data_IF_005248721073
#
_entry.id   IF_005248721073
#
_cell.length_a   1.000
_cell.length_b   1.000
_cell.length_c   1.000
_cell.angle_alpha   90.00
_cell.angle_beta   90.00
_cell.angle_gamma   90.00
#
_symmetry.space_group_name_H-M   'P 1'
#
loop_
_entity.id
_entity.type
_entity.pdbx_description
1 polymer ?
#
# COMPACT_ATOMS: atom_id res chain seq x y z
N UNK A 1 -19.34 34.95 5.53
CA UNK A 1 -18.64 36.74 5.21
C UNK A 1 -17.20 35.80 4.15
N UNK A 2 -17.23 36.79 3.38
CA UNK A 2 -16.98 36.16 1.94
C UNK A 2 -15.30 36.47 1.91
N UNK A 3 -14.81 35.59 1.31
CA UNK A 3 -13.28 35.55 0.47
C UNK A 3 -13.41 35.06 -1.15
N UNK A 4 -13.47 36.88 -1.62
CA UNK A 4 -13.18 36.42 -2.88
C UNK A 4 -11.74 35.95 -3.50
N UNK A 5 -12.25 35.13 -4.54
CA UNK A 5 -10.90 34.31 -5.81
C UNK A 5 -10.20 35.93 -6.08
N UNK A 6 -8.75 36.13 -5.90
CA UNK A 6 -8.42 37.40 -7.07
C UNK A 6 -7.30 36.57 -7.60
N UNK A 7 -8.05 36.03 -8.52
CA UNK A 7 -6.92 35.31 -9.93
C UNK A 7 -5.67 36.50 -10.11
N UNK A 8 -4.23 36.81 -10.01
CA UNK A 8 -3.31 37.72 -10.20
C UNK A 8 -2.30 36.60 -11.14
N UNK A 9 -2.98 37.00 -11.95
CA UNK A 9 -1.97 36.43 -13.18
C UNK A 9 -0.93 37.71 -13.58
N UNK A 10 0.46 37.38 -13.29
CA UNK A 10 1.21 38.06 -13.30
C UNK A 10 2.32 37.75 -14.65
N UNK A 11 1.10 37.80 -15.78
CA UNK A 11 2.05 38.01 -17.29
C UNK A 11 2.72 39.45 -17.25
N UNK A 12 3.58 39.61 -16.39
CA UNK A 12 4.63 41.07 -16.56
C UNK A 12 5.50 40.97 -18.19
N UNK A 13 4.89 41.48 -19.09
CA UNK A 13 5.13 42.11 -20.04
C UNK A 13 6.70 42.88 -19.90
N UNK A 14 7.86 42.40 -20.28
CA UNK A 14 8.84 43.02 -20.44
C UNK A 14 8.82 44.21 -21.83
N UNK A 15 8.22 44.87 -21.15
CA UNK A 15 8.39 45.87 -21.84
C UNK A 15 9.86 46.82 -21.55
N UNK A 16 11.16 46.53 -21.98
CA UNK A 16 12.55 47.22 -22.02
C UNK A 16 12.19 48.55 -22.69
N UNK A 17 11.36 49.43 -22.59
CA UNK A 17 11.04 50.78 -22.61
C UNK A 17 12.02 51.48 -21.59
N UNK A 18 12.88 52.37 -22.16
CA UNK A 18 13.27 53.19 -21.70
C UNK A 18 13.10 54.17 -20.61
N UNK A 19 12.86 53.78 -19.50
CA UNK A 19 12.97 55.15 -18.31
C UNK A 19 13.98 55.64 -17.51
N UNK A 20 15.05 55.98 -18.37
CA UNK A 20 15.93 57.24 -18.26
C UNK A 20 14.73 58.38 -18.38
N UNK A 21 13.90 58.63 -17.01
CA UNK A 21 13.19 59.70 -16.80
C UNK A 21 14.01 60.88 -16.65
N UNK A 22 13.92 62.18 -16.82
CA UNK A 22 14.54 63.70 -16.30
C UNK A 22 14.74 64.08 -14.98
N UNK A 23 15.20 62.72 -14.43
CA UNK A 23 15.96 63.39 -13.50
C UNK A 23 17.04 63.02 -12.83
N UNK A 24 17.54 64.60 -13.75
CA UNK A 24 19.10 64.52 -14.18
C UNK A 24 19.78 65.27 -12.86
N UNK A 25 21.04 63.92 -11.77
CA UNK A 25 21.37 64.15 -10.65
C UNK A 25 22.00 65.59 -10.90
N UNK A 26 22.79 65.79 -11.93
CA UNK A 26 23.84 66.86 -12.10
C UNK A 26 23.51 68.12 -13.41
N UNK A 27 23.80 68.86 -13.14
CA UNK A 27 23.52 70.09 -14.03
C UNK A 27 24.73 71.24 -13.69
N UNK A 28 24.83 72.00 -14.55
CA UNK A 28 25.86 73.05 -14.81
C UNK A 28 26.08 73.85 -13.56
N UNK A 29 24.82 74.31 -13.00
CA UNK A 29 24.31 74.86 -11.51
C UNK A 29 24.92 74.13 -10.33
N UNK A 30 24.35 73.13 -10.23
CA UNK A 30 25.03 72.23 -8.96
C UNK A 30 25.74 71.36 -9.15
N UNK A 31 27.17 71.19 -9.96
CA UNK A 31 27.84 70.44 -10.11
C UNK A 31 29.15 70.59 -8.74
N UNK A 32 29.55 71.29 -8.42
CA UNK A 32 30.22 71.03 -7.30
C UNK A 32 29.73 70.88 -6.37
N UNK A 33 28.37 70.96 -6.11
CA UNK A 33 27.11 70.46 -4.81
C UNK A 33 27.32 68.99 -4.84
N UNK A 34 26.99 68.75 -6.18
CA UNK A 34 26.87 66.98 -7.30
C UNK A 34 28.11 66.17 -6.47
N UNK A 35 29.66 66.56 -6.96
CA UNK A 35 30.34 66.02 -6.81
C UNK A 35 30.71 65.79 -4.82
N UNK A 36 30.56 66.95 -4.54
CA UNK A 36 30.78 67.06 -2.92
C UNK A 36 30.16 65.80 -2.20
N UNK A 37 28.71 65.44 -3.06
CA UNK A 37 27.43 64.73 -2.60
C UNK A 37 28.55 63.53 -2.92
N UNK A 38 28.78 63.23 -4.13
CA UNK A 38 29.09 61.76 -4.20
C UNK A 38 30.17 61.17 -3.74
N UNK A 39 31.24 61.83 -3.65
CA UNK A 39 32.22 61.82 -2.57
C UNK A 39 31.92 61.57 -1.17
N UNK A 40 31.26 62.21 -0.69
CA UNK A 40 30.87 61.99 0.82
C UNK A 40 30.09 60.34 0.50
N UNK A 41 29.15 60.31 -0.57
CA UNK A 41 27.91 59.16 -0.37
C UNK A 41 29.45 57.84 -0.40
N UNK A 42 30.38 58.06 -1.55
CA UNK A 42 31.14 56.72 -1.72
C UNK A 42 31.36 56.63 -0.54
N UNK A 43 32.63 57.51 0.24
CA UNK A 43 33.06 57.30 1.53
C UNK A 43 31.97 56.43 2.62
N UNK A 44 30.92 56.46 2.66
CA UNK A 44 30.02 56.39 3.16
C UNK A 44 30.11 54.71 3.15
N UNK A 45 29.48 54.59 1.57
CA UNK A 45 29.70 53.27 1.20
C UNK A 45 31.01 51.94 1.24
N UNK A 46 32.14 52.95 1.56
CA UNK A 46 33.31 52.17 1.73
C UNK A 46 33.79 52.34 0.70
N UNK A 47 34.01 52.62 -0.79
CA UNK A 47 34.55 52.97 -1.85
C UNK A 47 35.95 53.76 -1.23
N UNK A 48 37.10 53.59 -1.98
CA UNK A 48 38.69 54.27 -1.36
C UNK A 48 38.36 55.39 -2.45
N UNK A 49 38.59 56.31 -1.62
CA UNK A 49 39.14 57.53 -2.71
C UNK A 49 37.57 58.35 -3.44
N UNK A 50 37.93 60.30 -3.05
CA UNK A 50 36.62 60.20 -3.42
C UNK A 50 36.87 60.64 -5.44
N UNK A 51 36.02 60.84 -6.30
CA UNK A 51 36.12 61.87 -7.72
C UNK A 51 37.07 63.26 -7.53
N UNK A 52 37.60 63.02 -8.08
CA UNK A 52 38.44 64.36 -8.56
C UNK A 52 38.75 64.44 -9.95
N UNK A 53 37.28 64.83 -10.10
CA UNK A 53 36.92 64.76 -11.94
C UNK A 53 37.60 66.19 -12.27
N UNK A 54 37.98 66.74 -11.43
CA UNK A 54 38.76 68.31 -12.07
C UNK A 54 40.50 68.14 -12.24
N UNK A 55 41.09 67.70 -11.72
CA UNK A 55 42.72 67.35 -11.54
C UNK A 55 43.31 66.81 -12.96
N UNK A 56 43.89 67.46 -13.10
CA UNK A 56 44.80 66.82 -13.99
C UNK A 56 45.92 66.22 -14.14
N UNK A 57 46.53 65.85 -12.61
CA UNK A 57 47.49 65.16 -11.92
C UNK A 57 47.27 63.79 -11.77
N UNK A 58 47.92 62.79 -12.73
CA UNK A 58 47.72 61.49 -13.04
C UNK A 58 47.83 60.84 -11.97
N UNK A 59 48.20 60.79 -11.05
CA UNK A 59 47.75 59.70 -9.49
C UNK A 59 46.12 60.63 -9.32
N UNK A 60 45.60 61.51 -9.85
CA UNK A 60 44.45 61.75 -8.82
C UNK A 60 43.37 61.00 -10.22
N UNK A 61 43.77 61.16 -11.42
CA UNK A 61 43.00 60.44 -12.37
C UNK A 61 42.70 58.90 -12.65
N UNK A 62 44.18 58.46 -12.05
CA UNK A 62 44.37 56.96 -11.27
C UNK A 62 43.20 56.70 -10.15
N UNK A 63 43.25 57.29 -8.86
CA UNK A 63 42.25 57.09 -7.91
C UNK A 63 40.92 57.23 -8.90
N UNK A 64 40.20 58.20 -9.27
CA UNK A 64 39.07 58.32 -9.69
C UNK A 64 38.52 57.14 -10.39
N UNK A 65 39.76 56.46 -11.56
CA UNK A 65 39.28 55.23 -12.48
C UNK A 65 39.36 54.12 -11.84
N UNK A 66 40.22 54.05 -10.58
CA UNK A 66 40.06 52.74 -9.10
C UNK A 66 38.80 52.64 -8.60
N UNK A 67 38.36 54.00 -8.05
CA UNK A 67 37.39 53.99 -7.35
C UNK A 67 35.97 53.62 -8.38
N UNK A 68 35.89 54.35 -9.72
CA UNK A 68 34.90 54.03 -10.69
C UNK A 68 34.59 52.05 -11.05
N UNK A 69 36.14 51.98 -11.26
CA UNK A 69 36.26 50.79 -11.37
C UNK A 69 35.54 49.60 -10.21
N UNK A 70 35.91 49.89 -9.22
CA UNK A 70 35.66 49.20 -7.72
C UNK A 70 33.75 49.59 -7.94
N UNK A 71 33.05 50.64 -8.01
CA UNK A 71 31.32 50.82 -8.61
C UNK A 71 31.22 49.53 -9.15
N UNK A 72 32.14 49.85 -10.40
CA UNK A 72 31.44 48.53 -11.48
C UNK A 72 31.58 47.24 -10.75
N UNK A 73 32.48 46.86 -10.12
CA UNK A 73 32.63 45.53 -10.08
C UNK A 73 31.66 45.43 -8.68
N UNK A 74 31.92 45.97 -7.78
CA UNK A 74 30.37 45.58 -6.84
C UNK A 74 29.28 45.44 -8.05
N UNK A 75 28.78 46.66 -8.58
CA UNK A 75 27.78 46.42 -9.32
C UNK A 75 27.19 45.60 -10.11
N UNK A 76 28.28 44.71 -10.76
CA UNK A 76 28.72 43.32 -11.02
C UNK A 76 28.22 42.36 -9.98
N UNK A 77 28.77 41.76 -9.16
CA UNK A 77 29.02 40.98 -7.94
C UNK A 77 26.99 41.18 -7.33
N UNK A 78 26.68 42.58 -7.26
CA UNK A 78 25.12 42.57 -7.07
C UNK A 78 24.46 41.79 -7.59
N UNK A 79 24.34 42.24 -8.94
CA UNK A 79 23.93 41.48 -9.90
C UNK A 79 23.95 39.63 -9.58
N UNK A 80 24.95 39.62 -9.38
CA UNK A 80 24.80 38.11 -9.70
C UNK A 80 24.45 37.47 -8.05
N UNK A 81 24.76 38.34 -7.00
CA UNK A 81 24.53 37.61 -6.28
C UNK A 81 22.71 37.60 -5.92
N UNK A 82 21.97 38.73 -6.45
CA UNK A 82 20.41 38.85 -7.28
C UNK A 82 19.85 38.12 -7.67
N UNK A 83 20.72 37.37 -9.01
CA UNK A 83 20.08 36.66 -9.80
C UNK A 83 20.18 35.08 -9.08
N UNK A 84 21.69 34.52 -8.23
CA UNK A 84 21.80 33.39 -7.71
C UNK A 84 20.61 33.37 -6.28
N UNK A 85 20.35 34.56 -5.91
CA UNK A 85 19.33 34.39 -4.56
C UNK A 85 18.06 34.35 -5.58
N UNK A 86 17.65 35.36 -6.79
CA UNK A 86 16.19 34.91 -7.37
C UNK A 86 16.07 33.23 -7.52
N UNK A 87 16.91 32.72 -8.33
CA UNK A 87 16.97 31.41 -8.39
C UNK A 87 17.13 30.02 -7.49
N UNK A 88 17.59 30.57 -6.52
CA UNK A 88 17.19 29.99 -5.15
C UNK A 88 15.68 29.97 -4.68
N UNK A 89 14.90 31.69 -4.74
CA UNK A 89 14.12 31.11 -4.44
C UNK A 89 13.02 31.03 -5.35
N UNK A 90 13.19 31.18 -6.73
CA UNK A 90 12.31 30.33 -7.69
C UNK A 90 12.86 28.49 -7.27
N UNK A 91 13.44 28.13 -6.85
CA UNK A 91 13.59 26.65 -6.52
C UNK A 91 12.75 26.50 -5.35
N UNK A 92 13.03 27.06 -4.06
CA UNK A 92 12.12 26.85 -2.99
C UNK A 92 10.34 27.14 -3.24
N UNK A 93 10.44 27.99 -4.40
CA UNK A 93 8.79 28.06 -4.60
C UNK A 93 8.05 27.38 -5.46
N UNK A 94 9.32 26.43 -6.47
CA UNK A 94 8.34 24.92 -6.71
C UNK A 94 7.94 24.10 -6.34
N UNK A 95 9.37 23.72 -4.90
CA UNK A 95 9.27 22.91 -4.07
C UNK A 95 8.25 23.06 -3.03
N UNK A 96 7.62 24.22 -2.85
CA UNK A 96 6.73 24.33 -2.05
C UNK A 96 5.20 24.06 -2.95
N UNK A 97 5.06 24.64 -3.95
CA UNK A 97 4.03 24.45 -4.86
C UNK A 97 4.07 22.60 -5.23
N UNK A 98 4.99 21.93 -4.96
CA UNK A 98 4.89 20.40 -4.79
C UNK A 98 4.36 19.95 -3.70
N UNK A 99 4.65 20.16 -3.06
CA UNK A 99 4.76 19.47 -1.13
C UNK A 99 3.52 20.05 -1.13
N UNK A 100 3.07 21.14 -1.31
CA UNK A 100 2.00 21.25 -0.80
C UNK A 100 0.39 20.75 -1.82
N UNK A 101 1.00 20.56 -2.59
CA UNK A 101 0.25 19.31 -3.71
C UNK A 101 0.02 17.94 -3.25
N UNK A 102 1.14 17.32 -2.70
CA UNK A 102 1.63 16.15 -2.01
C UNK A 102 0.37 16.19 -0.84
N UNK A 103 0.78 16.98 0.09
CA UNK A 103 -0.10 17.13 1.64
C UNK A 103 -1.57 17.21 1.06
N UNK A 104 -1.98 17.86 -0.17
CA UNK A 104 -3.35 18.01 -0.44
C UNK A 104 -3.74 16.73 -0.87
N UNK A 105 -3.37 15.88 -1.90
CA UNK A 105 -3.60 14.29 -1.68
C UNK A 105 -3.17 13.70 -1.13
N UNK A 106 -2.23 13.87 -0.01
CA UNK A 106 -2.71 12.84 1.24
C UNK A 106 -3.47 12.87 2.30
N UNK A 107 -3.87 14.32 2.35
CA UNK A 107 -5.15 14.70 2.83
C UNK A 107 -6.58 13.59 2.75
N UNK A 108 -6.93 13.83 1.32
CA UNK A 108 -7.96 13.05 0.96
C UNK A 108 -7.63 11.72 1.10
N UNK A 109 -6.80 11.19 0.46
CA UNK A 109 -6.41 10.13 0.82
C UNK A 109 -6.98 9.07 2.31
N UNK A 110 -6.57 10.04 3.04
CA UNK A 110 -6.64 9.94 4.78
C UNK A 110 -8.05 9.85 5.19
N UNK A 111 -8.66 10.94 4.02
CA UNK A 111 -10.17 10.82 4.38
C UNK A 111 -11.36 9.65 3.66
N UNK A 112 -10.28 9.39 2.70
CA UNK A 112 -11.29 8.29 1.75
C UNK A 112 -10.52 7.48 3.30
N UNK A 113 -9.59 6.56 3.54
CA UNK A 113 -9.68 5.66 4.44
C UNK A 113 -9.68 5.98 5.96
N UNK A 114 -10.21 6.77 6.20
CA UNK A 114 -11.10 6.57 7.59
C UNK A 114 -12.76 7.13 7.32
N UNK A 115 -13.31 7.10 5.99
CA UNK A 115 -14.19 6.75 5.44
C UNK A 115 -14.46 4.86 5.32
N UNK A 116 -13.55 4.69 4.42
CA UNK A 116 -13.56 3.06 4.14
C UNK A 116 -13.93 2.15 6.06
N UNK A 117 -12.42 3.08 6.62
CA UNK A 117 -12.80 2.16 8.21
C UNK A 117 -14.07 2.61 8.57
N UNK A 118 -14.95 3.65 8.74
CA UNK A 118 -15.92 3.62 9.58
C UNK A 118 -17.02 2.52 8.89
N UNK A 119 -16.83 2.04 7.46
CA UNK A 119 -17.95 1.51 6.67
C UNK A 119 -17.48 -0.01 7.55
N UNK A 120 -15.89 -0.24 7.32
CA UNK A 120 -15.89 -1.64 7.42
C UNK A 120 -16.10 -2.34 8.92
N UNK A 121 -16.21 -0.89 10.11
CA UNK A 121 -16.41 -0.93 11.49
C UNK A 121 -17.95 -1.18 11.50
N UNK A 122 -18.50 -0.36 11.05
CA UNK A 122 -20.12 -0.61 11.12
C UNK A 122 -20.46 -2.11 10.28
N UNK A 123 -19.80 -2.67 9.13
CA UNK A 123 -20.44 -3.67 8.85
C UNK A 123 -19.58 -5.15 9.84
N UNK A 124 -19.01 -4.98 10.63
CA UNK A 124 -18.51 -5.50 11.54
C UNK A 124 -19.18 -5.56 12.85
N UNK A 125 -19.52 -4.59 13.10
CA UNK A 125 -20.82 -4.45 14.85
C UNK A 125 -22.41 -5.16 14.04
N UNK A 126 -22.62 -4.81 12.95
CA UNK A 126 -23.56 -5.94 12.52
C UNK A 126 -23.21 -7.27 12.16
N UNK A 127 -22.31 -7.62 11.58
CA UNK A 127 -22.33 -8.92 11.95
C UNK A 127 -22.02 -9.46 13.24
N UNK A 128 -21.26 -8.94 13.92
CA UNK A 128 -21.43 -9.23 15.85
C UNK A 128 -22.49 -9.07 16.27
N UNK A 129 -23.68 -8.20 16.07
CA UNK A 129 -24.84 -8.82 16.22
C UNK A 129 -25.45 -9.94 15.79
N UNK A 130 -25.46 -9.92 14.69
CA UNK A 130 -26.11 -11.28 13.92
C UNK A 130 -25.86 -12.35 14.01
N UNK A 131 -24.06 -12.43 14.37
CA UNK A 131 -23.52 -13.56 15.04
C UNK A 131 -24.26 -14.18 16.78
N UNK A 132 -24.21 -13.12 17.42
CA UNK A 132 -25.07 -12.89 18.91
C UNK A 132 -26.20 -13.41 19.37
N UNK A 133 -26.92 -12.82 17.65
CA UNK A 133 -28.50 -13.03 17.88
C UNK A 133 -28.63 -14.53 17.42
N UNK A 134 -27.85 -14.93 16.87
CA UNK A 134 -27.72 -16.89 16.74
C UNK A 134 -26.99 -17.62 17.23
N UNK A 135 -26.24 -17.22 18.33
CA UNK A 135 -25.86 -18.26 19.62
C UNK A 135 -27.04 -17.49 20.27
N UNK A 136 -27.22 -17.19 20.83
CA UNK A 136 -28.81 -16.82 21.33
C UNK A 136 -30.16 -18.08 21.36
N UNK A 137 -30.29 -18.18 19.74
CA UNK A 137 -31.20 -18.99 19.26
C UNK A 137 -30.89 -20.47 19.52
N UNK A 138 -29.32 -20.53 18.87
CA UNK A 138 -29.25 -22.00 19.54
C UNK A 138 -29.01 -22.36 21.01
N UNK A 139 -28.43 -21.45 21.65
CA UNK A 139 -28.97 -22.08 23.35
C UNK A 139 -30.36 -22.15 23.61
N UNK A 140 -31.35 -21.16 22.89
CA UNK A 140 -32.60 -21.39 23.04
C UNK A 140 -33.28 -22.99 22.97
N UNK A 141 -32.73 -23.14 21.68
CA UNK A 141 -32.80 -24.63 20.60
C UNK A 141 -32.43 -25.33 21.17
N UNK A 142 -31.29 -25.62 22.03
CA UNK A 142 -30.70 -26.97 22.79
C UNK A 142 -31.43 -26.66 24.02
N UNK A 143 -31.80 -25.32 24.68
CA UNK A 143 -32.85 -25.49 26.30
C UNK A 143 -33.64 -26.33 26.31
N UNK A 144 -34.85 -26.08 24.86
CA UNK A 144 -35.89 -26.66 24.58
C UNK A 144 -35.77 -28.15 24.30
N UNK A 145 -34.79 -28.84 23.47
CA UNK A 145 -34.20 -29.72 23.13
C UNK A 145 -34.27 -31.13 24.32
N UNK A 146 -33.37 -30.22 25.49
CA UNK A 146 -33.21 -30.87 27.05
C UNK A 146 -33.94 -31.22 27.74
N UNK A 147 -35.21 -30.16 27.23
CA UNK A 147 -36.60 -30.02 28.22
C UNK A 147 -37.10 -31.55 27.61
N UNK A 148 -37.51 -31.25 26.09
CA UNK A 148 -38.15 -32.60 25.35
C UNK A 148 -37.63 -33.58 25.66
N UNK A 149 -36.05 -33.81 25.79
CA UNK A 149 -35.71 -35.36 26.03
C UNK A 149 -36.16 -35.61 27.56
N UNK A 150 -36.19 -34.80 28.69
CA UNK A 150 -36.36 -34.83 30.16
C UNK A 150 -37.69 -35.48 29.90
N UNK A 151 -38.76 -34.59 29.35
CA UNK A 151 -40.39 -35.17 29.13
C UNK A 151 -40.52 -36.57 28.50
N UNK A 152 -39.75 -36.83 27.47
CA UNK A 152 -39.47 -37.84 27.15
C UNK A 152 -39.18 -39.10 27.83
N UNK A 153 -38.05 -38.96 28.22
CA UNK A 153 -37.71 -39.66 29.52
C UNK A 153 -38.50 -40.23 30.67
N UNK A 154 -39.45 -39.28 31.25
CA UNK A 154 -40.56 -39.17 32.47
C UNK A 154 -41.64 -40.01 31.62
N UNK A 155 -41.73 -39.86 30.21
CA UNK A 155 -43.09 -40.67 29.82
C UNK A 155 -42.76 -42.20 29.22
N UNK A 156 -41.36 -41.91 28.91
CA UNK A 156 -40.73 -43.87 29.15
C UNK A 156 -41.20 -44.63 30.35
N UNK A 157 -40.35 -43.80 31.19
CA UNK A 157 -40.32 -44.31 32.92
C UNK A 157 -42.27 -44.94 33.27
N UNK A 158 -43.00 -43.60 32.95
CA UNK A 158 -44.14 -44.07 33.55
C UNK A 158 -44.67 -45.37 32.22
N UNK A 159 -44.97 -45.10 30.84
CA UNK A 159 -44.82 -46.57 30.01
C UNK A 159 -44.48 -47.68 30.49
N UNK A 160 -43.46 -47.50 30.84
CA UNK A 160 -42.81 -49.01 31.66
C UNK A 160 -43.41 -49.40 33.01
N UNK A 161 -43.72 -48.56 34.15
CA UNK A 161 -44.48 -49.00 35.16
C UNK A 161 -46.14 -49.74 34.93
N UNK A 162 -46.13 -49.03 33.90
CA UNK A 162 -48.19 -49.62 33.51
C UNK A 162 -47.99 -50.77 32.86
N UNK A 163 -46.70 -50.87 31.90
CA UNK A 163 -46.36 -52.31 31.48
C UNK A 163 -46.35 -53.12 32.51
N UNK A 164 -45.59 -52.99 33.36
CA UNK A 164 -45.41 -53.95 34.42
C UNK A 164 -45.90 -53.77 35.68
N UNK A 165 -47.22 -53.25 35.69
CA UNK A 165 -48.82 -53.16 36.42
C UNK A 165 -49.56 -54.20 35.46
N UNK A 166 -49.69 -54.30 34.07
CA UNK A 166 -50.44 -55.31 33.03
C UNK A 166 -49.60 -56.12 33.36
N UNK A 167 -48.59 -56.75 33.40
CA UNK A 167 -47.68 -57.52 33.05
C UNK A 167 -48.24 -58.36 34.39
N UNK A 168 -48.32 -58.10 35.71
CA UNK A 168 -48.49 -58.38 36.93
C UNK A 168 -50.19 -59.14 36.64
N UNK A 169 -51.05 -58.16 36.06
CA UNK A 169 -52.33 -58.57 35.89
C UNK A 169 -52.21 -59.78 35.00
N UNK A 170 -51.95 -60.04 33.81
CA UNK A 170 -51.73 -60.88 32.67
C UNK A 170 -51.41 -62.29 33.65
N UNK A 171 -50.20 -62.26 34.38
CA UNK A 171 -49.79 -63.26 35.10
C UNK A 171 -50.93 -64.02 35.96
N UNK A 172 -51.83 -62.88 37.06
CA UNK A 172 -52.78 -63.28 37.82
C UNK A 172 -54.21 -63.92 37.02
N UNK A 173 -54.24 -63.15 36.21
CA UNK A 173 -55.46 -63.99 35.12
C UNK A 173 -55.06 -65.27 34.39
N UNK A 174 -53.83 -65.61 34.16
CA UNK A 174 -53.23 -66.64 33.55
C UNK A 174 -52.96 -67.90 34.65
N UNK A 175 -53.01 -67.45 35.85
CA UNK A 175 -53.05 -68.46 37.21
C UNK A 175 -54.66 -68.69 37.00
N UNK A 176 -55.46 -67.67 37.15
CA UNK A 176 -56.66 -68.28 37.58
C UNK A 176 -57.33 -69.06 36.18
N UNK A 177 -57.09 -68.83 35.01
CA UNK A 177 -57.72 -69.28 33.95
C UNK A 177 -56.73 -70.84 34.26
N UNK A 178 -55.91 -71.06 34.58
CA UNK A 178 -55.52 -72.86 34.70
C UNK A 178 -55.58 -73.05 36.26
N UNK A 179 -56.69 -72.33 36.98
CA UNK A 179 -57.01 -72.79 37.98
C UNK A 179 -58.54 -73.39 37.31
N UNK A 180 -59.03 -72.92 37.05
CA UNK A 180 -60.50 -73.10 35.64
C UNK A 180 -60.00 -74.48 35.04
N UNK A 181 -59.01 -74.57 34.22
CA UNK A 181 -58.70 -75.70 33.47
C UNK A 181 -58.61 -76.82 34.24
N UNK A 182 -58.08 -76.86 34.93
CA UNK A 182 -57.79 -77.77 36.28
C UNK A 182 -58.95 -78.47 36.94
N UNK A 183 -59.78 -77.41 36.97
CA UNK A 183 -61.04 -78.09 37.98
C UNK A 183 -62.03 -78.20 37.06
N UNK A 184 -62.35 -77.72 35.54
CA UNK A 184 -62.58 -78.48 34.11
C UNK A 184 -62.36 -79.80 34.41
N UNK A 185 -60.94 -80.23 33.88
CA UNK A 185 -60.62 -81.78 33.99
C UNK A 185 -60.80 -82.45 35.21
N UNK A 186 -61.33 -81.96 36.49
CA UNK A 186 -61.68 -82.58 37.69
C UNK A 186 -63.23 -82.63 37.37
N UNK A 187 -63.61 -81.82 37.18
CA UNK A 187 -65.08 -82.11 37.10
C UNK A 187 -65.57 -83.07 35.64
N UNK A 188 -64.43 -83.02 34.78
CA UNK A 188 -64.32 -84.10 33.91
C UNK A 188 -64.69 -85.45 34.15
N UNK A 189 -64.23 -85.98 35.56
CA UNK A 189 -64.26 -87.33 36.08
C UNK A 189 -65.58 -87.37 36.93
N UNK A 190 -66.49 -86.79 37.11
CA UNK A 190 -68.09 -86.55 37.93
C UNK A 190 -69.05 -86.32 36.08
N UNK A 191 -68.98 -87.54 36.08
CA UNK A 191 -69.75 -87.29 34.43
C UNK A 191 -71.48 -86.81 34.64
N UNK A 192 -72.21 -85.42 34.29
CA UNK A 192 -72.94 -85.71 34.50
C UNK A 192 -73.31 -84.60 32.51
N UNK A 193 -73.60 -85.32 31.75
CA UNK A 193 -73.88 -85.23 30.60
C UNK A 193 -75.25 -84.46 30.17
N UNK A 194 -74.90 -82.98 30.01
CA UNK A 194 -76.22 -82.06 29.60
C UNK A 194 -76.01 -81.78 28.37
N UNK A 195 -76.91 -82.28 27.44
CA UNK A 195 -76.95 -82.34 26.04
C UNK A 195 -77.87 -81.17 25.92
N UNK A 196 -76.86 -80.00 24.90
CA UNK A 196 -77.86 -79.18 24.21
C UNK A 196 -78.59 -78.22 25.00
N UNK A 197 -77.91 -76.92 25.18
CA UNK A 197 -78.81 -75.56 24.67
C UNK A 197 -78.10 -74.35 24.76
N UNK A 198 -78.19 -73.91 23.63
CA UNK A 198 -78.12 -72.31 23.86
C UNK A 198 -76.96 -71.83 23.04
N UNK A 199 -76.49 -71.80 21.70
CA UNK A 199 -77.24 -70.97 20.96
C UNK A 199 -75.77 -69.66 20.35
N UNK A 200 -75.35 -69.55 19.35
CA UNK A 200 -74.40 -68.56 18.21
C UNK A 200 -74.35 -67.27 19.15
N UNK A 201 -72.90 -67.28 19.56
CA UNK A 201 -72.78 -66.20 18.80
C UNK A 201 -71.03 -65.95 18.83
N UNK A 202 -70.18 -65.19 17.84
CA UNK A 202 -69.35 -64.86 17.56
C UNK A 202 -67.81 -64.66 18.13
N UNK A 203 -67.52 -66.13 17.66
CA UNK A 203 -66.30 -66.58 17.17
C UNK A 203 -66.41 -65.88 16.12
N UNK A 204 -65.70 -64.52 15.74
CA UNK A 204 -64.83 -64.43 14.00
C UNK A 204 -63.86 -65.09 14.34
N UNK A 205 -63.61 -66.47 13.40
CA UNK A 205 -62.43 -66.55 12.71
C UNK A 205 -62.07 -65.52 12.16
N UNK A 206 -60.26 -65.00 12.06
CA UNK A 206 -60.04 -64.27 11.29
C UNK A 206 -60.31 -64.31 10.10
N UNK A 207 -60.95 -64.11 9.32
CA UNK A 207 -61.21 -64.03 7.54
C UNK A 207 -59.71 -63.53 7.19
N UNK A 208 -58.62 -64.52 6.81
CA UNK A 208 -57.76 -63.72 6.09
C UNK A 208 -58.52 -63.25 4.74
N UNK A 209 -58.04 -62.61 4.68
CA UNK A 209 -58.65 -61.50 3.23
C UNK A 209 -58.15 -60.97 2.69
N UNK A 210 -57.78 -62.00 1.21
CA UNK A 210 -56.44 -61.78 0.23
C UNK A 210 -56.74 -60.13 -0.44
N UNK A 211 -58.00 -59.67 -0.51
CA UNK A 211 -58.34 -58.72 -0.83
C UNK A 211 -57.86 -57.46 -0.27
N UNK A 212 -58.02 -57.67 1.17
CA UNK A 212 -57.49 -56.08 2.07
C UNK A 212 -55.32 -55.90 2.20
N UNK A 213 -55.29 -57.59 1.56
CA UNK A 213 -53.56 -57.56 1.82
C UNK A 213 -52.97 -56.93 0.61
N UNK A 214 -53.68 -56.94 -0.51
CA UNK A 214 -53.53 -56.45 -1.89
C UNK A 214 -53.97 -55.44 -2.06
N UNK A 215 -54.82 -54.41 -1.33
CA UNK A 215 -55.25 -53.04 -0.84
C UNK A 215 -54.36 -52.34 -0.04
N UNK A 216 -53.77 -53.34 0.85
CA UNK A 216 -52.45 -52.63 1.56
C UNK A 216 -51.18 -52.75 0.88
N UNK A 217 -51.14 -53.30 0.27
CA UNK A 217 -49.53 -53.79 -0.63
C UNK A 217 -50.03 -52.65 -1.97
N UNK A 218 -50.80 -52.38 -2.36
CA UNK A 218 -50.88 -50.83 -3.19
C UNK A 218 -50.95 -49.83 -2.80
N UNK A 219 -51.24 -49.80 -1.70
CA UNK A 219 -51.55 -48.56 -0.68
C UNK A 219 -49.77 -47.94 0.04
N UNK A 220 -48.99 -49.30 0.07
CA UNK A 220 -48.22 -49.15 0.64
C UNK A 220 -46.58 -48.84 -0.31
N UNK A 221 -47.10 -49.12 -1.77
CA UNK A 221 -46.24 -48.84 -2.93
C UNK A 221 -46.65 -47.46 -3.09
N UNK A 222 -48.03 -46.89 -3.37
CA UNK A 222 -48.31 -45.56 -3.34
C UNK A 222 -47.52 -44.63 -2.46
N UNK A 223 -47.66 -45.13 -1.04
CA UNK A 223 -47.43 -44.22 -0.10
C UNK A 223 -45.99 -43.96 -0.11
N UNK A 224 -44.80 -45.38 -0.74
CA UNK A 224 -44.17 -45.37 -1.45
C UNK A 224 -43.30 -44.36 -1.89
N UNK A 225 -44.19 -44.36 -2.96
CA UNK A 225 -43.78 -43.06 -4.06
C UNK A 225 -44.45 -41.91 -3.66
N UNK A 226 -44.99 -41.54 -3.15
CA UNK A 226 -45.69 -40.39 -2.71
C UNK A 226 -44.55 -40.01 -1.50
N UNK A 227 -43.86 -40.07 -1.00
CA UNK A 227 -42.60 -39.98 -0.17
C UNK A 227 -41.81 -39.57 -0.90
N UNK A 228 -41.25 -40.74 -1.95
CA UNK A 228 -40.22 -40.58 -2.61
C UNK A 228 -40.18 -38.97 -3.97
N UNK A 229 -41.18 -38.66 -4.12
CA UNK A 229 -41.88 -37.54 -4.71
C UNK A 229 -41.93 -36.06 -3.85
N UNK A 230 -41.84 -36.42 -3.13
CA UNK A 230 -42.10 -35.56 -1.43
C UNK A 230 -40.59 -35.21 -1.27
N UNK A 231 -39.72 -36.22 -1.34
CA UNK A 231 -38.15 -36.27 -1.22
C UNK A 231 -37.49 -35.44 -2.33
N UNK A 232 -37.99 -35.55 -3.48
CA UNK A 232 -37.67 -35.17 -4.97
C UNK A 232 -37.73 -33.45 -4.59
N UNK A 233 -39.32 -33.76 -4.85
CA UNK A 233 -39.16 -31.82 -4.57
C UNK A 233 -38.63 -31.22 -3.07
N UNK A 234 -38.11 -31.61 -2.33
CA UNK A 234 -37.52 -30.74 -1.19
C UNK A 234 -36.39 -30.99 -1.53
N UNK A 235 -35.42 -31.94 -2.26
CA UNK A 235 -34.32 -31.98 -3.09
C UNK A 235 -34.57 -31.06 -3.78
N UNK A 236 -34.96 -30.65 -5.11
CA UNK A 236 -35.07 -30.25 -5.88
C UNK A 236 -35.29 -28.23 -5.36
N UNK A 237 -36.04 -28.25 -4.49
CA UNK A 237 -35.96 -26.81 -3.73
C UNK A 237 -34.99 -26.66 -2.95
N UNK A 238 -34.25 -27.21 -2.24
CA UNK A 238 -32.74 -27.06 -1.96
C UNK A 238 -31.94 -26.98 -2.73
N UNK A 239 -31.66 -27.31 -3.95
CA UNK A 239 -30.72 -27.42 -5.13
C UNK A 239 -30.92 -26.05 -5.73
N UNK A 240 -32.04 -25.57 -5.64
CA UNK A 240 -32.45 -24.28 -6.60
C UNK A 240 -32.50 -23.40 -5.78
N UNK A 241 -32.44 -23.40 -3.94
CA UNK A 241 -31.75 -22.84 -2.83
C UNK A 241 -29.76 -22.66 -3.36
N UNK A 242 -29.36 -23.87 -3.02
CA UNK A 242 -28.39 -23.31 -3.46
C UNK A 242 -27.60 -23.18 -5.15
N UNK A 243 -27.96 -23.18 -5.93
CA UNK A 243 -28.00 -22.44 -7.01
C UNK A 243 -28.16 -20.88 -6.98
N UNK A 244 -29.18 -20.27 -5.90
CA UNK A 244 -29.41 -18.86 -5.84
C UNK A 244 -27.86 -18.28 -5.06
N UNK A 245 -27.70 -19.19 -4.14
CA UNK A 245 -26.93 -18.68 -3.08
C UNK A 245 -25.62 -18.47 -3.53
N UNK A 246 -24.96 -19.78 -4.69
CA UNK A 246 -23.53 -19.36 -5.42
C UNK A 246 -23.60 -18.20 -6.44
N UNK A 247 -24.76 -17.91 -6.76
CA UNK A 247 -25.06 -17.15 -7.94
C UNK A 247 -24.73 -15.69 -7.23
N UNK A 248 -25.50 -16.00 -5.87
CA UNK A 248 -25.36 -14.40 -5.16
C UNK A 248 -23.61 -14.25 -4.69
N UNK A 249 -23.27 -15.30 -4.46
CA UNK A 249 -21.88 -15.51 -3.26
C UNK A 249 -21.07 -14.65 -4.98
N UNK A 250 -21.07 -15.43 -5.80
CA UNK A 250 -20.48 -14.80 -7.37
C UNK A 250 -20.57 -13.91 -7.55
N UNK A 251 -22.10 -13.35 -7.47
CA UNK A 251 -22.41 -11.61 -7.80
C UNK A 251 -21.21 -10.85 -6.59
N UNK A 252 -20.99 -11.23 -5.29
CA UNK A 252 -20.31 -10.67 -4.21
C UNK A 252 -19.10 -10.49 -4.70
N UNK A 253 -18.33 -11.60 -5.33
CA UNK A 253 -16.81 -11.84 -5.05
C UNK A 253 -16.44 -11.01 -6.65
N UNK A 254 -17.20 -10.59 -7.42
CA UNK A 254 -16.83 -10.09 -8.41
C UNK A 254 -17.52 -8.97 -8.62
N UNK A 255 -18.36 -8.77 -7.57
CA UNK A 255 -18.44 -6.75 -7.41
C UNK A 255 -18.29 -6.34 -6.63
N UNK A 256 -17.13 -6.68 -5.62
CA UNK A 256 -16.58 -6.48 -4.79
C UNK A 256 -15.22 -5.47 -5.72
N UNK A 257 -15.50 -4.33 -5.45
CA UNK A 257 -13.84 -3.40 -6.32
C UNK A 257 -12.61 -4.47 -5.93
N UNK A 258 -12.10 -5.05 -6.81
CA UNK A 258 -10.71 -5.40 -6.68
C UNK A 258 -9.96 -4.40 -6.62
N UNK A 259 -9.11 -4.14 -5.40
CA UNK A 259 -8.95 -2.58 -5.44
C UNK A 259 -7.24 -2.61 -6.28
N UNK A 260 -7.78 -2.51 -7.85
CA UNK A 260 -6.69 -1.82 -8.85
C UNK A 260 -7.55 -0.74 -9.82
N UNK A 261 -7.18 0.66 -8.87
CA UNK A 261 -8.34 1.64 -9.75
C UNK A 261 -7.07 1.93 -10.99
N UNK A 262 -7.62 1.23 -12.24
CA UNK A 262 -6.43 1.43 -13.35
C UNK A 262 -6.28 3.45 -13.62
N UNK A 263 -5.35 3.88 -13.62
CA UNK A 263 -5.55 5.19 -13.74
C UNK A 263 -5.41 5.62 -15.49
N UNK A 264 -6.18 6.60 -16.07
CA UNK A 264 -5.51 6.62 -17.18
C UNK A 264 -6.95 6.70 -18.44
N UNK A 265 -8.05 6.72 -18.35
CA UNK A 265 -8.45 7.72 -19.90
C UNK A 265 -9.48 8.85 -20.01
N UNK A 266 -9.47 9.80 -20.04
CA UNK A 266 -10.62 10.67 -19.90
C UNK A 266 -11.23 10.65 -21.47
N UNK A 267 -12.63 10.60 -21.49
CA UNK A 267 -13.19 11.48 -22.51
C UNK A 267 -14.73 11.12 -21.95
N UNK A 268 -15.24 12.23 -21.85
CA UNK A 268 -16.88 12.42 -22.20
C UNK A 268 -17.64 12.21 -21.22
N UNK A 269 -18.61 12.68 -20.36
CA UNK A 269 -19.56 12.77 -19.96
C UNK A 269 -20.74 12.19 -21.50
N UNK A 270 -21.12 11.01 -20.93
CA UNK A 270 -22.60 10.40 -21.66
C UNK A 270 -22.91 9.59 -20.78
N UNK A 271 -24.23 9.51 -20.43
CA UNK A 271 -25.32 8.71 -19.42
C UNK A 271 -25.17 7.06 -19.72
N UNK A 272 -24.44 6.80 -19.85
CA UNK A 272 -24.67 5.54 -19.89
C UNK A 272 -24.59 3.89 -18.42
N UNK A 273 -25.47 3.16 -18.26
CA UNK A 273 -25.74 2.38 -17.46
C UNK A 273 -24.72 1.80 -17.05
N UNK A 274 -24.09 1.37 -15.71
CA UNK A 274 -23.62 0.94 -14.94
C UNK A 274 -23.13 -0.91 -15.96
N UNK A 275 -21.56 -0.93 -16.29
CA UNK A 275 -21.44 -1.73 -17.61
C UNK A 275 -21.44 -3.13 -16.94
N UNK A 276 -22.74 -3.37 -17.88
CA UNK A 276 -23.49 -5.01 -17.73
C UNK A 276 -22.41 -5.86 -17.14
N UNK A 277 -22.35 -5.82 -15.53
CA UNK A 277 -21.70 -7.17 -14.86
C UNK A 277 -21.70 -8.07 -15.83
N UNK A 278 -20.79 -9.03 -15.96
CA UNK A 278 -20.80 -10.09 -16.75
C UNK A 278 -21.69 -11.55 -15.80
N UNK A 279 -22.12 -11.09 -14.76
CA UNK A 279 -23.02 -11.88 -13.93
C UNK A 279 -24.55 -11.06 -13.28
N UNK A 280 -24.92 -9.93 -14.19
CA UNK A 280 -25.98 -9.11 -14.33
C UNK A 280 -27.39 -10.39 -14.56
N UNK A 281 -28.03 -10.87 -13.76
CA UNK A 281 -29.16 -11.88 -14.33
C UNK A 281 -30.22 -12.35 -12.73
N UNK A 282 -31.42 -12.06 -13.37
CA UNK A 282 -32.39 -12.41 -12.45
C UNK A 282 -32.62 -13.82 -11.90
N UNK A 283 -32.68 -13.90 -10.80
CA UNK A 283 -32.90 -15.22 -9.82
C UNK A 283 -33.96 -15.71 -10.23
N UNK A 284 -34.81 -15.26 -10.63
CA UNK A 284 -36.01 -15.96 -11.26
C UNK A 284 -36.10 -17.15 -12.26
N UNK A 285 -35.21 -17.55 -13.14
CA UNK A 285 -35.05 -18.47 -13.74
C UNK A 285 -35.10 -19.79 -13.36
N UNK A 286 -34.24 -19.44 -11.99
CA UNK A 286 -34.07 -21.02 -11.09
C UNK A 286 -35.86 -21.59 -10.32
N UNK A 287 -36.69 -20.22 -10.17
CA UNK A 287 -38.00 -20.88 -10.42
C UNK A 287 -39.16 -21.77 -11.30
N UNK A 288 -38.94 -21.34 -12.78
CA UNK A 288 -39.28 -22.36 -14.06
C UNK A 288 -39.31 -23.74 -14.06
N UNK A 289 -40.17 -24.15 -14.72
CA UNK A 289 -40.19 -26.14 -14.29
C UNK A 289 -39.04 -26.12 -14.78
N UNK A 290 -38.21 -27.33 -14.56
CA UNK A 290 -36.83 -27.67 -15.13
C UNK A 290 -36.87 -27.63 -16.40
N UNK A 291 -37.50 -28.41 -17.08
CA UNK A 291 -37.64 -28.64 -18.40
C UNK A 291 -37.21 -27.62 -19.37
N UNK A 292 -37.98 -26.32 -18.62
CA UNK A 292 -38.19 -24.90 -19.60
C UNK A 292 -36.89 -24.14 -19.34
N UNK A 293 -36.16 -24.14 -17.77
CA UNK A 293 -35.26 -23.63 -17.29
C UNK A 293 -34.01 -24.03 -17.87
N UNK A 294 -33.46 -25.16 -17.82
CA UNK A 294 -32.51 -26.24 -18.13
C UNK A 294 -31.42 -25.82 -19.05
N UNK A 295 -31.91 -25.67 -19.91
CA UNK A 295 -30.98 -24.97 -20.89
C UNK A 295 -30.68 -23.91 -20.57
N UNK A 296 -31.00 -22.85 -20.52
CA UNK A 296 -30.65 -21.48 -20.25
C UNK A 296 -29.70 -21.65 -18.83
N UNK A 297 -29.98 -21.95 -17.70
CA UNK A 297 -29.77 -22.20 -16.58
C UNK A 297 -27.92 -22.99 -17.12
N UNK A 298 -28.09 -24.36 -17.61
CA UNK A 298 -26.54 -24.62 -17.85
C UNK A 298 -26.05 -23.85 -19.15
N UNK A 299 -26.69 -22.97 -20.00
CA UNK A 299 -26.12 -22.02 -21.23
C UNK A 299 -25.36 -20.88 -19.98
N UNK A 300 -26.29 -19.87 -18.94
CA UNK A 300 -25.50 -19.55 -18.57
C UNK A 300 -24.60 -19.95 -17.20
N UNK A 301 -24.65 -21.07 -16.59
CA UNK A 301 -23.60 -21.36 -15.85
C UNK A 301 -22.14 -21.69 -16.54
N UNK A 302 -22.52 -22.30 -18.18
CA UNK A 302 -20.93 -22.45 -18.77
C UNK A 302 -20.32 -21.14 -19.28
N UNK A 303 -21.02 -19.91 -19.67
CA UNK A 303 -20.74 -18.65 -20.17
C UNK A 303 -19.95 -17.62 -18.66
N UNK A 304 -20.80 -17.99 -17.18
CA UNK A 304 -20.41 -17.64 -16.20
C UNK A 304 -18.94 -17.94 -15.68
N UNK A 305 -18.77 -19.20 -16.37
CA UNK A 305 -17.54 -20.21 -15.55
C UNK A 305 -16.07 -19.56 -16.70
N UNK A 306 -16.97 -19.18 -17.96
CA UNK A 306 -15.80 -18.89 -18.82
C UNK A 306 -15.44 -17.50 -18.86
N UNK A 307 -16.27 -16.78 -18.30
CA UNK A 307 -15.82 -15.16 -17.84
C UNK A 307 -14.62 -15.32 -16.47
N UNK A 308 -15.31 -16.26 -15.68
CA UNK A 308 -14.07 -16.26 -14.42
C UNK A 308 -13.13 -17.05 -14.67
N UNK A 309 -12.99 -17.86 -15.19
CA UNK A 309 -11.37 -18.61 -16.24
C UNK A 309 -10.96 -17.28 -16.93
N UNK A 310 -11.18 -16.90 -17.98
CA UNK A 310 -10.32 -15.90 -18.44
C UNK A 310 -10.34 -14.54 -17.38
N UNK A 311 -10.88 -14.02 -16.42
CA UNK A 311 -10.50 -12.90 -15.51
C UNK A 311 -9.36 -13.63 -14.62
N UNK A 312 -9.59 -14.91 -14.61
CA UNK A 312 -8.62 -15.84 -13.18
C UNK A 312 -6.97 -15.75 -14.61
N UNK A 313 -7.01 -16.14 -15.56
CA UNK A 313 -6.07 -15.78 -16.37
C UNK A 313 -5.38 -14.35 -16.37
N UNK A 314 -6.11 -13.04 -16.45
CA UNK A 314 -5.71 -11.94 -16.63
C UNK A 314 -5.22 -11.82 -15.75
N UNK A 315 -5.68 -12.27 -14.34
CA UNK A 315 -5.12 -11.93 -12.92
C UNK A 315 -3.63 -12.93 -12.62
N UNK A 316 -3.46 -14.21 -12.92
CA UNK A 316 -1.97 -14.38 -13.05
C UNK A 316 -1.40 -13.93 -13.95
N UNK A 317 -1.54 -13.40 -15.02
CA UNK A 317 -0.73 -12.55 -16.00
C UNK A 317 0.04 -11.37 -15.68
N UNK A 318 -1.24 -10.72 -15.17
CA UNK A 318 -0.73 -9.25 -13.98
C UNK A 318 -0.02 -9.55 -13.06
N UNK A 319 -0.15 -10.93 -12.48
CA UNK A 319 0.93 -10.69 -10.98
C UNK A 319 2.51 -11.07 -11.72
N UNK A 320 2.35 -11.94 -12.77
CA UNK A 320 3.94 -12.33 -13.36
C UNK A 320 4.35 -11.17 -13.84
N UNK A 321 3.89 -9.98 -14.29
CA UNK A 321 4.02 -8.92 -15.07
C UNK A 321 4.55 -8.18 -13.46
N UNK A 322 3.93 -8.02 -12.73
CA UNK A 322 4.53 -7.74 -11.19
C UNK A 322 5.32 -8.06 -10.65
N UNK A 323 5.61 -8.98 -10.68
CA UNK A 323 6.95 -10.07 -10.43
C UNK A 323 7.77 -9.94 -11.01
N UNK A 324 8.13 -9.86 -12.77
CA UNK A 324 9.19 -9.38 -12.97
C UNK A 324 9.52 -7.78 -13.08
N UNK A 325 8.56 -6.99 -12.91
CA UNK A 325 8.75 -5.61 -12.72
C UNK A 325 9.29 -5.85 -11.30
N UNK A 326 9.35 -6.56 -9.91
CA UNK A 326 9.99 -6.38 -9.01
C UNK A 326 11.65 -6.73 -8.68
N UNK A 327 11.28 -8.09 -9.53
CA UNK A 327 12.74 -8.67 -9.99
C UNK A 327 13.98 -7.85 -11.10
N UNK A 328 13.35 -6.53 -11.64
CA UNK A 328 13.86 -5.94 -12.58
C UNK A 328 14.27 -5.02 -11.54
N UNK A 329 13.50 -4.11 -10.30
CA UNK A 329 13.46 -3.31 -9.90
C UNK A 329 14.86 -3.26 -8.41
N UNK A 330 14.53 -4.53 -7.61
CA UNK A 330 16.01 -5.02 -7.19
C UNK A 330 16.80 -5.47 -7.98
N UNK A 331 16.89 -5.38 -8.96
CA UNK A 331 18.29 -5.69 -10.01
C UNK A 331 18.82 -4.13 -10.07
N UNK A 332 17.80 -3.58 -10.31
CA UNK A 332 18.35 -2.41 -10.63
C UNK A 332 18.86 -1.60 -9.39
N UNK A 333 18.68 -1.75 -8.35
CA UNK A 333 19.25 -1.28 -6.47
C UNK A 333 20.25 -1.99 -6.26
N UNK A 334 20.54 -3.54 -7.20
CA UNK A 334 22.08 -4.00 -6.99
C UNK A 334 22.91 -2.98 -7.48
N UNK A 335 22.95 -3.06 -8.75
CA UNK A 335 23.87 -2.53 -9.76
C UNK A 335 23.90 -0.72 -8.91
N UNK A 336 23.08 -0.35 -8.62
CA UNK A 336 23.44 1.48 -7.98
C UNK A 336 24.24 1.49 -6.65
N UNK A 337 24.25 0.30 -6.04
CA UNK A 337 24.85 -0.46 -4.97
C UNK A 337 26.67 -0.52 -5.59
N UNK A 338 26.68 -1.14 -6.37
CA UNK A 338 27.76 -1.47 -6.97
C UNK A 338 28.10 -0.36 -7.62
N UNK A 339 27.82 0.65 -8.09
CA UNK A 339 27.98 2.01 -8.64
C UNK A 339 28.41 2.71 -7.52
N UNK A 340 28.04 2.70 -6.28
CA UNK A 340 28.24 3.19 -5.41
C UNK A 340 29.48 2.85 -4.53
N UNK A 341 29.80 1.49 -4.79
CA UNK A 341 30.74 0.55 -4.27
C UNK A 341 32.21 1.13 -4.75
N UNK A 342 31.88 1.49 -6.50
CA UNK A 342 33.14 1.78 -6.77
C UNK A 342 33.77 2.98 -6.77
N UNK A 343 32.46 3.84 -6.93
CA UNK A 343 32.68 5.69 -6.86
C UNK A 343 33.32 5.45 -5.49
N UNK A 344 33.77 4.92 -4.36
CA UNK A 344 33.85 4.68 -3.29
C UNK A 344 35.68 4.73 -3.02
N UNK A 345 35.91 3.42 -4.26
CA UNK A 345 37.04 2.84 -4.28
C UNK A 345 37.87 3.98 -5.00
N UNK A 346 37.53 4.59 -6.05
CA UNK A 346 38.23 5.63 -7.04
C UNK A 346 37.84 6.84 -6.20
N UNK A 347 37.15 7.13 -5.37
CA UNK A 347 37.36 8.54 -4.60
C UNK A 347 38.94 8.14 -3.53
N UNK A 348 38.88 6.80 -3.14
CA UNK A 348 39.98 6.35 -2.08
C UNK A 348 41.02 6.26 -2.82
N UNK A 349 41.48 5.74 -4.53
CA UNK A 349 42.48 5.61 -5.08
C UNK A 349 42.97 6.96 -5.50
N UNK A 350 42.00 8.24 -5.41
CA UNK A 350 42.30 9.44 -5.77
C UNK A 350 42.86 10.46 -4.94
N UNK A 351 42.89 9.91 -3.48
CA UNK A 351 43.48 10.21 -2.35
C UNK A 351 44.85 9.76 -2.19
N UNK A 352 44.80 8.25 -2.78
CA UNK A 352 45.89 7.86 -2.17
C UNK A 352 46.75 8.42 -3.17
N UNK A 353 46.61 8.73 -4.74
CA UNK A 353 47.09 9.19 -5.84
C UNK A 353 48.03 10.95 -5.31
N UNK A 354 46.72 11.65 -4.69
CA UNK A 354 47.06 12.89 -4.35
C UNK A 354 48.35 13.10 -3.11
N UNK A 355 47.64 12.24 -2.36
CA UNK A 355 48.87 11.90 -1.10
C UNK A 355 50.57 11.45 -1.67
N UNK A 356 50.33 10.70 -2.72
CA UNK A 356 51.68 10.34 -3.74
C UNK A 356 52.11 11.31 -4.36
N UNK A 357 51.59 12.44 -4.64
CA UNK A 357 51.81 13.47 -5.90
C UNK A 357 52.74 14.53 -5.15
N UNK A 358 51.58 14.76 -3.45
CA UNK A 358 52.20 15.58 -2.30
C UNK A 358 53.58 14.96 -1.89
N UNK A 359 53.56 13.81 -1.91
CA UNK A 359 54.95 13.25 -1.18
C UNK A 359 56.30 13.14 -2.24
N UNK A 360 55.82 12.76 -3.27
CA UNK A 360 57.12 13.49 -4.77
C UNK A 360 57.27 14.60 -4.85
N UNK A 361 56.49 16.04 -4.75
CA UNK A 361 56.65 17.39 -4.69
C UNK A 361 57.67 17.48 -3.36
N UNK A 362 56.86 16.90 -1.60
CA UNK A 362 58.38 17.20 -0.83
C UNK A 362 59.77 16.42 -0.88
N UNK A 363 59.61 15.40 -1.55
CA UNK A 363 61.30 15.15 -2.16
C UNK A 363 61.69 15.54 -3.02
N UNK A 364 61.24 15.70 -3.87
CA UNK A 364 61.46 17.01 -5.04
C UNK A 364 61.96 18.26 -4.41
N UNK A 365 61.28 18.68 -3.59
CA UNK A 365 61.48 20.43 -3.01
C UNK A 365 63.33 19.96 -2.16
N UNK A 366 63.12 19.14 -1.43
CA UNK A 366 63.96 18.45 -0.60
C UNK A 366 65.54 18.14 -1.67
N UNK A 367 65.71 17.35 -2.20
CA UNK A 367 67.06 17.40 -3.56
C UNK A 367 66.78 18.30 -4.04
N UNK A 368 66.29 19.35 -4.09
CA UNK A 368 66.24 20.82 -4.50
C UNK A 368 66.89 21.60 -3.67
N UNK A 369 66.78 21.74 -2.37
CA UNK A 369 67.53 21.98 -1.31
C UNK A 369 68.59 21.53 -1.24
N UNK A 370 69.31 20.50 -0.77
CA UNK A 370 70.27 20.18 -1.08
C UNK A 370 71.19 20.02 -1.91
N UNK A 371 71.21 20.46 -3.56
CA UNK A 371 71.52 20.50 -4.60
C UNK A 371 72.06 22.16 -4.40
N UNK A 372 70.90 23.37 -3.91
CA UNK A 372 71.79 24.84 -3.49
C UNK A 372 72.33 24.86 -2.67
N UNK A 373 72.43 23.73 -1.25
CA UNK A 373 73.56 23.68 -0.66
C UNK A 373 74.46 23.44 -0.45
N UNK A 374 74.73 22.68 -1.55
CA UNK A 374 75.88 21.92 -2.08
C UNK A 374 76.45 22.79 -2.91
N UNK A 375 76.02 23.51 -3.75
CA UNK A 375 76.80 24.41 -4.70
C UNK A 375 76.87 25.80 -3.91
N UNK A 376 76.25 26.07 -3.08
CA UNK A 376 76.68 27.31 -1.97
C UNK A 376 78.21 26.95 -1.14
N UNK A 377 78.26 25.50 -0.83
CA UNK A 377 79.79 25.44 -0.01
C UNK A 377 80.58 25.58 -0.79
N UNK A 378 80.37 24.87 -2.65
CA UNK A 378 81.67 24.98 -3.69
C UNK A 378 81.87 26.08 -3.94
N UNK A 379 80.94 27.29 -4.05
CA UNK A 379 81.33 28.38 -4.20
C UNK A 379 82.13 28.97 -2.95
N UNK A 380 81.61 29.08 -1.92
CA UNK A 380 82.29 29.56 -0.66
C UNK A 380 83.92 28.22 -0.61
N UNK A 381 83.69 27.58 -1.30
CA UNK A 381 85.29 26.84 -1.52
C UNK A 381 86.11 27.51 -2.62
N UNK A 382 85.54 27.76 -3.64
CA UNK A 382 85.93 28.55 -4.21
C UNK A 382 86.76 29.92 -4.25
N UNK A 383 85.75 30.71 -3.62
CA UNK A 383 86.60 31.95 -2.82
C UNK A 383 87.30 32.04 -2.14
N UNK A 384 87.18 30.86 -1.14
CA UNK A 384 88.77 30.75 -0.05
C UNK A 384 90.04 30.17 -0.90
N UNK A 385 89.84 29.80 -2.10
CA UNK A 385 91.13 29.51 -2.63
C UNK A 385 91.40 30.70 -3.62
N UNK A 386 90.86 31.57 -3.83
CA UNK A 386 90.91 32.83 -4.48
C UNK A 386 91.96 33.77 -3.56
N UNK A 387 91.12 33.50 -2.23
CA UNK A 387 91.15 34.82 -1.33
C UNK A 387 92.80 34.26 -1.02
N UNK A 388 93.10 32.90 -0.81
CA UNK A 388 94.32 32.09 -0.75
C UNK A 388 95.63 32.81 -1.75
N UNK A 389 95.08 32.52 -2.72
CA UNK A 389 95.84 32.80 -4.31
C UNK A 389 96.54 34.22 -4.03
N UNK A 390 95.35 35.41 -3.92
CA UNK A 390 95.30 36.57 -3.90
C UNK A 390 96.51 36.95 -2.27
N UNK A 391 96.60 36.19 -0.98
CA UNK A 391 96.90 36.61 -0.02
C UNK A 391 98.28 36.28 -0.51
N UNK A 392 98.69 34.77 -1.36
CA UNK A 392 99.80 34.34 -1.55
C UNK A 392 100.56 35.06 -2.56
N UNK A 393 99.80 36.07 -3.44
CA UNK A 393 100.42 37.38 -4.51
C UNK A 393 100.72 38.51 -3.65
N UNK A 394 99.72 38.86 -2.61
CA UNK A 394 100.38 40.11 -1.93
C UNK A 394 101.31 39.87 -0.97
N UNK A 395 101.32 38.62 -0.53
CA UNK A 395 102.74 38.37 0.28
C UNK A 395 104.22 38.12 -0.44
N UNK A 396 103.74 37.49 -1.51
CA UNK A 396 105.02 37.48 -2.58
C UNK A 396 105.37 38.87 -2.90
N UNK A 397 104.56 39.64 -3.59
CA UNK A 397 104.87 41.07 -3.84
C UNK A 397 105.57 42.05 -2.71
N UNK A 398 105.16 41.97 -1.33
CA UNK A 398 106.13 42.22 0.08
C UNK A 398 107.05 41.95 0.12
N UNK A 399 107.42 40.32 0.08
CA UNK A 399 108.63 40.09 -0.01
C UNK A 399 109.44 40.16 -1.33
N UNK A 400 109.21 40.62 -2.08
CA UNK A 400 110.41 41.01 -2.96
C UNK A 400 110.26 42.47 -3.24
N UNK A 401 109.57 43.28 -2.63
CA UNK A 401 109.79 44.52 -2.54
C UNK A 401 110.96 44.67 -1.05
N UNK A 402 111.29 43.70 -0.47
CA UNK A 402 111.61 43.80 0.90
C UNK A 402 113.61 43.48 0.33
N UNK A 403 113.09 42.70 -0.40
CA UNK A 403 113.95 41.82 -0.84
C UNK A 403 114.77 43.08 -1.73
N UNK A 404 114.22 44.02 -2.80
CA UNK A 404 114.63 45.29 -3.11
C UNK A 404 115.37 46.52 -2.58
N UNK A 405 115.10 46.64 -1.09
CA UNK A 405 115.31 47.65 -0.28
C UNK A 405 116.51 47.57 0.85
N UNK A 406 117.19 46.45 0.71
CA UNK A 406 118.52 45.95 1.27
C UNK A 406 119.72 45.52 0.17
#
# INVERSE_FOLDING_TARGET
MGLTDVDGGYGGLYDSSDVFGDDTFADIHNLDHCIKYLNQSLVTFGFPSGLDLYSSEPSSIVRTCNCIYAMIQQRQRDIEYREAANDSRQRLMSDMSRLEAKVERLTDQLASKERELQAITSKEQKAAATSRAQIEKLQHEKDEFQRMVISTQQVKAQQMHELKKKEKEYIKLQERLNQVLIEKKKDSKNGIEIMNLLQKEGRQRGTWNTKKADGDFYKMIVDAYETKKQDLVAENLELRGLLRSMQDDMRDFLNTPSGLIRPGTGVSSHEHEPPATPLGGRTDVFDLPFHMARDQIGESLRAKMSTIKERMMQLQESQKLLDAGRETSEREQALEAQLLEARSIISEQASLMNKHMSEEDDSSHVIAKLMESENKASTAQGVKMVVTEQTIIIVGYFLNRFSRDI
#
